data_IF_220252705882
#
_entry.id   IF_220252705882
#
_cell.length_a   1.000
_cell.length_b   1.000
_cell.length_c   1.000
_cell.angle_alpha   90.00
_cell.angle_beta   90.00
_cell.angle_gamma   90.00
#
_symmetry.space_group_name_H-M   'P 1'
#
loop_
_entity.id
_entity.type
_entity.pdbx_description
1 polymer ?
#
# COMPACT_ATOMS: atom_id res chain seq x y z
N UNK A 1 -24.02 2.99 22.71
CA UNK A 1 -22.51 3.43 23.32
C UNK A 1 -21.85 3.43 22.02
N UNK A 2 -20.92 4.55 21.88
CA UNK A 2 -20.61 5.24 20.46
C UNK A 2 -18.90 4.39 20.44
N UNK A 3 -18.52 4.28 19.37
CA UNK A 3 -17.19 4.08 18.81
C UNK A 3 -16.46 5.23 19.77
N UNK A 4 -16.31 6.61 19.74
CA UNK A 4 -16.11 7.32 20.21
C UNK A 4 -15.55 7.03 21.70
N UNK A 5 -16.84 7.05 22.47
CA UNK A 5 -16.85 6.69 24.02
C UNK A 5 -15.69 5.18 24.25
N UNK A 6 -15.18 4.50 23.47
CA UNK A 6 -13.87 3.72 23.69
C UNK A 6 -12.50 4.00 23.19
N UNK A 7 -12.36 5.24 22.50
CA UNK A 7 -10.90 5.43 22.20
C UNK A 7 -9.97 4.89 22.80
N UNK A 8 -9.92 4.71 24.47
CA UNK A 8 -8.53 4.08 25.19
C UNK A 8 -8.36 3.34 24.56
N UNK A 9 -9.38 2.27 24.11
CA UNK A 9 -9.21 1.11 23.86
C UNK A 9 -8.37 0.32 22.96
N UNK A 10 -8.32 1.66 21.88
CA UNK A 10 -7.69 1.38 20.97
C UNK A 10 -6.39 1.92 20.21
N UNK A 11 -4.89 1.13 19.93
CA UNK A 11 -4.13 1.77 19.36
C UNK A 11 -3.58 1.96 17.91
N UNK A 12 -2.76 3.13 17.59
CA UNK A 12 -3.25 3.09 16.47
C UNK A 12 -2.47 1.86 15.43
N UNK A 13 -2.82 1.85 14.49
CA UNK A 13 -2.11 0.54 14.04
C UNK A 13 -1.18 1.05 13.05
N UNK A 14 0.34 0.60 13.38
CA UNK A 14 1.47 0.93 12.32
C UNK A 14 1.99 -0.09 12.16
N UNK A 15 2.32 0.00 10.63
CA UNK A 15 2.95 -1.09 9.60
C UNK A 15 4.36 -1.06 10.06
N UNK A 16 5.06 -2.12 9.94
CA UNK A 16 6.56 -2.39 9.99
C UNK A 16 7.22 -2.02 8.56
N UNK A 17 8.79 -1.47 8.79
CA UNK A 17 9.38 -0.97 7.48
C UNK A 17 10.36 -1.78 7.20
N UNK A 18 10.06 -2.10 6.01
CA UNK A 18 10.25 -1.68 4.58
C UNK A 18 8.01 -2.30 4.88
N UNK A 19 7.06 -0.90 3.80
CA UNK A 19 6.03 -1.18 4.12
C UNK A 19 5.76 -2.18 2.55
N UNK A 20 5.34 -3.40 2.82
CA UNK A 20 4.93 -3.61 1.79
C UNK A 20 3.26 -3.97 1.18
N UNK A 21 2.60 -4.06 0.20
CA UNK A 21 1.34 -3.54 -0.62
C UNK A 21 0.96 -4.81 -1.76
N UNK A 22 0.29 -5.51 -1.35
CA UNK A 22 0.27 -6.85 -2.81
C UNK A 22 -1.03 -6.84 -3.10
N UNK A 23 -1.37 -6.72 -4.47
CA UNK A 23 -2.50 -6.28 -4.97
C UNK A 23 -3.09 -7.39 -6.17
N UNK A 24 -4.02 -8.28 -5.26
CA UNK A 24 -4.45 -9.42 -6.31
C UNK A 24 -5.80 -8.99 -7.12
N UNK A 25 -5.53 -9.56 -8.62
CA UNK A 25 -6.62 -10.00 -9.28
C UNK A 25 -7.54 -10.55 -9.44
N UNK A 26 -8.62 -11.15 -9.77
CA UNK A 26 -8.98 -12.31 -10.56
C UNK A 26 -9.09 -11.97 -12.29
N UNK A 27 -8.17 -11.06 -13.01
CA UNK A 27 -7.48 -10.90 -13.85
C UNK A 27 -6.64 -11.11 -13.68
N UNK A 28 -5.43 -11.62 -15.00
CA UNK A 28 -4.18 -11.88 -15.00
C UNK A 28 -3.82 -10.10 -15.24
N UNK A 29 -2.62 -9.70 -14.52
CA UNK A 29 -2.36 -8.55 -15.15
C UNK A 29 -1.68 -8.76 -16.31
N UNK A 30 -1.01 -7.31 -16.48
CA UNK A 30 -0.47 -7.18 -18.05
C UNK A 30 0.73 -7.34 -17.80
N UNK A 31 1.76 -8.28 -18.64
CA UNK A 31 3.02 -8.16 -18.53
C UNK A 31 3.99 -6.98 -18.53
N UNK A 32 3.11 -5.42 -18.76
CA UNK A 32 3.87 -4.43 -18.17
C UNK A 32 3.26 -4.10 -17.36
N UNK A 33 4.14 -3.46 -16.14
CA UNK A 33 3.40 -3.24 -14.67
C UNK A 33 3.96 -1.57 -14.78
N UNK A 34 3.63 -1.10 -13.55
CA UNK A 34 3.82 0.03 -13.17
C UNK A 34 5.16 0.68 -12.82
N UNK A 35 6.15 0.88 -13.05
CA UNK A 35 7.98 0.68 -13.06
C UNK A 35 8.26 0.57 -11.34
N UNK A 36 7.31 1.23 -10.32
CA UNK A 36 7.56 0.30 -8.91
C UNK A 36 6.94 -0.93 -8.51
N UNK A 37 6.55 -1.43 -9.42
CA UNK A 37 5.75 -2.69 -9.38
C UNK A 37 6.25 -3.59 -9.50
N UNK A 38 6.74 -5.16 -8.99
CA UNK A 38 6.85 -6.38 -9.27
C UNK A 38 5.49 -7.22 -9.54
N UNK A 39 6.08 -8.31 -10.00
CA UNK A 39 4.85 -9.11 -10.28
C UNK A 39 5.69 -10.17 -9.49
N UNK A 40 4.65 -10.58 -8.76
CA UNK A 40 4.50 -11.57 -7.15
C UNK A 40 4.18 -13.08 -8.23
N UNK A 41 3.62 -12.97 -9.25
CA UNK A 41 2.77 -14.30 -10.10
C UNK A 41 1.62 -13.17 -10.73
N UNK A 42 1.12 -14.46 -11.86
CA UNK A 42 0.28 -13.40 -13.07
C UNK A 42 -0.68 -12.56 -12.41
N UNK A 43 -1.34 -13.32 -11.54
CA UNK A 43 -2.91 -12.01 -10.16
C UNK A 43 -1.99 -11.22 -9.41
N UNK A 44 -1.15 -11.49 -9.12
CA UNK A 44 -0.47 -10.36 -7.82
C UNK A 44 0.44 -9.58 -8.65
N UNK A 45 0.60 -8.54 -7.91
CA UNK A 45 1.87 -7.29 -8.36
C UNK A 45 2.16 -6.62 -6.65
N UNK A 46 3.26 -6.39 -6.04
CA UNK A 46 4.37 -5.88 -5.18
C UNK A 46 4.55 -4.87 -5.23
N UNK A 47 4.32 -3.70 -4.17
CA UNK A 47 5.13 -2.26 -4.39
C UNK A 47 6.08 -2.66 -2.88
N UNK A 48 6.59 -2.00 -2.61
CA UNK A 48 7.53 -2.00 -1.78
C UNK A 48 8.23 -0.61 -1.62
N UNK A 49 8.04 0.09 0.17
CA UNK A 49 8.41 1.30 0.18
C UNK A 49 8.69 1.28 1.92
N UNK A 50 9.79 2.88 2.19
CA UNK A 50 9.51 3.27 3.14
C UNK A 50 8.53 3.33 4.47
N UNK A 51 7.47 3.73 3.83
CA UNK A 51 6.36 4.07 4.88
C UNK A 51 4.89 3.69 3.56
N UNK A 52 3.82 3.36 4.21
CA UNK A 52 2.55 3.24 3.88
C UNK A 52 2.27 3.81 2.50
N UNK A 53 2.38 5.63 2.81
CA UNK A 53 2.01 6.49 1.63
C UNK A 53 2.98 6.69 0.17
N UNK A 54 3.77 6.16 0.38
CA UNK A 54 4.74 6.35 -0.68
C UNK A 54 4.50 4.79 -1.31
N UNK A 55 4.33 3.59 -0.82
CA UNK A 55 3.59 2.38 -1.40
C UNK A 55 2.22 3.03 -1.87
N UNK A 56 1.46 3.61 -1.21
CA UNK A 56 -0.32 4.01 -1.95
C UNK A 56 0.25 4.74 -2.99
N UNK A 57 1.04 6.12 -3.06
CA UNK A 57 1.35 6.83 -4.11
C UNK A 57 1.97 6.48 -5.43
N UNK A 58 3.19 5.36 -5.06
CA UNK A 58 3.48 4.59 -5.94
C UNK A 58 2.25 3.67 -7.21
N UNK A 59 1.62 2.93 -6.03
CA UNK A 59 0.34 2.29 -6.77
C UNK A 59 -0.97 3.14 -7.33
N UNK A 60 -0.86 4.52 -6.65
CA UNK A 60 -2.52 5.19 -7.63
C UNK A 60 -2.31 5.87 -8.38
N UNK A 61 -0.95 6.52 -7.97
CA UNK A 61 -0.44 7.73 -8.85
C UNK A 61 0.90 7.64 -9.78
N UNK A 62 1.32 6.77 -9.72
CA UNK A 62 2.91 6.14 -10.32
C UNK A 62 3.75 7.57 -9.63
N UNK A 63 3.62 8.12 -8.65
CA UNK A 63 4.35 9.15 -8.44
C UNK A 63 5.60 9.16 -7.38
N UNK A 64 6.68 8.08 -7.49
CA UNK A 64 7.29 8.34 -6.73
C UNK A 64 7.89 9.43 -5.88
N UNK A 65 7.98 9.66 -4.11
CA UNK A 65 8.90 10.53 -3.70
C UNK A 65 7.22 11.37 -3.85
N UNK A 66 6.02 11.41 -3.53
CA UNK A 66 5.19 12.56 -3.47
C UNK A 66 4.68 12.36 -1.98
N UNK A 67 4.89 13.60 -1.18
CA UNK A 67 4.80 13.56 0.03
C UNK A 67 3.71 13.05 0.98
N UNK A 68 4.12 12.57 1.91
CA UNK A 68 2.95 12.33 2.84
C UNK A 68 1.69 13.30 3.28
N UNK A 69 0.47 12.95 3.10
CA UNK A 69 -0.15 13.94 3.79
C UNK A 69 0.38 14.61 5.32
N UNK A 70 0.26 16.02 5.49
CA UNK A 70 0.41 16.98 6.24
C UNK A 70 -0.66 16.74 7.27
#
# INVERSE_FOLDING_TARGET
>A
MVAVDQIDRYSPVVADTPVTMEIEREEPWPARIKENAEHVDTFTVRYTGDNFWQVFHDCFYNRPGFPKPL
#
